data_IF_739229529423
#
_entry.id   IF_739229529423
#
_cell.length_a   1.000
_cell.length_b   1.000
_cell.length_c   1.000
_cell.angle_alpha   90.00
_cell.angle_beta   90.00
_cell.angle_gamma   90.00
#
_symmetry.space_group_name_H-M   'P 1'
#
loop_
_entity.id
_entity.type
_entity.pdbx_description
1 polymer ?
#
# COMPACT_ATOMS: atom_id res chain seq x y z
N UNK A 1 4.05 12.60 -16.88
CA UNK A 1 3.32 12.21 -15.96
C UNK A 1 3.87 11.54 -15.00
N UNK A 2 3.54 11.68 -13.39
CA UNK A 2 4.26 11.23 -12.27
C UNK A 2 3.21 10.61 -12.07
N UNK A 3 2.98 9.14 -11.27
CA UNK A 3 1.83 8.78 -10.53
C UNK A 3 2.04 8.92 -9.60
N UNK A 4 0.57 8.69 -9.04
CA UNK A 4 -0.22 9.95 -7.84
C UNK A 4 -0.29 8.69 -6.83
N UNK A 5 -0.13 8.78 -6.05
CA UNK A 5 -0.70 7.30 -4.69
C UNK A 5 -1.86 8.15 -3.81
N UNK A 6 -2.78 7.87 -3.73
CA UNK A 6 -3.70 8.62 -2.46
C UNK A 6 -4.08 7.67 -1.64
N UNK A 7 -3.55 8.28 -0.19
CA UNK A 7 -4.13 7.89 1.15
C UNK A 7 -4.83 8.00 2.07
N UNK A 8 -6.19 8.07 1.80
CA UNK A 8 -6.70 8.17 2.47
C UNK A 8 -7.37 8.73 3.99
N UNK A 9 -6.79 9.79 4.65
CA UNK A 9 -6.94 9.46 6.03
C UNK A 9 -8.47 9.35 6.96
N UNK A 10 -8.24 9.02 8.16
CA UNK A 10 -9.46 8.52 9.34
C UNK A 10 -9.85 10.07 9.51
N UNK A 11 -11.25 10.14 9.08
CA UNK A 11 -11.73 10.95 9.48
C UNK A 11 -12.77 10.77 10.83
N UNK A 12 -12.92 11.99 11.36
CA UNK A 12 -13.94 12.05 12.92
C UNK A 12 -15.21 11.49 12.85
N UNK A 13 -16.05 11.58 11.41
CA UNK A 13 -17.49 11.79 11.22
C UNK A 13 -17.56 10.35 10.51
N UNK A 14 -16.70 9.80 9.63
CA UNK A 14 -16.66 8.79 8.62
C UNK A 14 -16.02 7.65 8.51
N UNK A 15 -14.77 7.64 9.53
CA UNK A 15 -13.94 6.69 9.53
C UNK A 15 -13.21 6.59 8.12
N UNK A 16 -13.08 8.15 7.65
CA UNK A 16 -12.34 8.06 6.48
C UNK A 16 -12.85 8.05 5.31
N UNK A 17 -14.24 7.55 4.92
CA UNK A 17 -15.03 7.20 4.08
C UNK A 17 -14.93 8.72 3.28
N UNK A 18 -15.27 9.57 3.65
CA UNK A 18 -15.25 11.00 3.19
C UNK A 18 -14.13 11.25 2.42
N UNK A 19 -12.99 10.84 2.85
CA UNK A 19 -11.88 11.19 2.45
C UNK A 19 -11.22 10.05 1.43
N UNK A 20 -11.58 8.84 1.26
CA UNK A 20 -11.53 8.02 0.81
C UNK A 20 -12.24 8.32 -0.93
N UNK A 21 -13.50 8.87 -0.67
CA UNK A 21 -14.48 9.30 -1.50
C UNK A 21 -13.64 10.34 -2.38
N UNK A 22 -13.31 11.47 -1.85
CA UNK A 22 -12.72 12.14 -2.25
C UNK A 22 -11.82 11.45 -3.52
N UNK A 23 -10.90 10.90 -3.27
CA UNK A 23 -9.79 10.11 -3.94
C UNK A 23 -9.84 9.17 -4.95
N UNK A 24 -11.19 8.69 -4.98
CA UNK A 24 -11.70 7.75 -5.89
C UNK A 24 -12.12 8.44 -6.85
N UNK A 25 -13.74 9.50 -6.61
CA UNK A 25 -14.00 10.47 -7.54
C UNK A 25 -13.28 11.18 -8.23
N UNK A 26 -12.09 11.05 -8.60
CA UNK A 26 -11.43 11.60 -9.79
C UNK A 26 -11.61 11.67 -11.12
N UNK A 27 -11.78 13.22 -12.01
CA UNK A 27 -12.20 13.08 -13.42
C UNK A 27 -11.44 12.06 -14.07
N UNK A 28 -12.17 11.35 -15.11
CA UNK A 28 -11.67 10.91 -16.48
C UNK A 28 -9.92 11.93 -16.51
N UNK A 29 -9.29 11.17 -16.66
CA UNK A 29 -7.99 11.63 -17.07
C UNK A 29 -7.25 12.50 -15.71
N UNK A 30 -7.60 12.17 -14.97
CA UNK A 30 -6.65 12.16 -13.83
C UNK A 30 -6.51 10.96 -12.13
N UNK A 31 -5.34 9.70 -13.06
CA UNK A 31 -5.63 8.48 -12.16
C UNK A 31 -4.83 8.76 -11.03
N UNK A 32 -5.74 8.07 -10.12
CA UNK A 32 -5.09 7.72 -8.90
C UNK A 32 -4.96 6.59 -8.23
N UNK A 33 -3.85 5.97 -7.86
CA UNK A 33 -3.77 4.83 -7.25
C UNK A 33 -4.08 5.18 -5.71
N UNK A 34 -5.37 4.29 -4.99
CA UNK A 34 -5.91 4.64 -3.81
C UNK A 34 -5.62 3.52 -3.15
N UNK A 35 -5.13 3.76 -1.65
CA UNK A 35 -4.95 2.88 -1.00
C UNK A 35 -6.27 2.53 0.67
N UNK A 36 -5.42 1.89 1.29
CA UNK A 36 -6.41 1.58 2.31
C UNK A 36 -6.08 2.85 3.19
N UNK A 37 -7.43 3.07 4.12
CA UNK A 37 -7.64 4.06 4.88
C UNK A 37 -6.60 3.96 6.07
N UNK A 38 -5.98 4.66 6.09
CA UNK A 38 -5.19 5.41 7.20
C UNK A 38 -3.46 4.63 7.30
N UNK A 39 -3.19 4.15 8.56
CA UNK A 39 -1.84 3.50 8.70
C UNK A 39 -1.35 2.78 7.47
N UNK A 40 -2.37 1.78 7.60
CA UNK A 40 -2.50 0.29 6.71
C UNK A 40 -1.99 0.55 5.20
N UNK A 41 -2.94 1.80 4.90
CA UNK A 41 -2.59 2.34 3.18
C UNK A 41 -1.59 3.34 3.37
N UNK A 42 -0.73 3.73 4.11
CA UNK A 42 0.47 4.85 4.56
C UNK A 42 1.53 3.71 4.52
N UNK A 43 1.28 2.78 4.31
CA UNK A 43 2.60 1.36 4.29
C UNK A 43 2.63 0.80 3.14
N UNK A 44 1.42 0.33 2.57
CA UNK A 44 1.49 -0.17 1.41
C UNK A 44 1.23 0.80 0.09
N UNK A 45 1.10 2.09 0.37
CA UNK A 45 1.33 3.10 -0.61
C UNK A 45 3.08 3.33 -0.97
N UNK A 46 3.34 3.25 0.59
CA UNK A 46 5.04 3.34 0.71
C UNK A 46 5.68 2.05 -0.13
N UNK A 47 5.54 1.13 -0.04
CA UNK A 47 5.51 -0.21 -0.37
C UNK A 47 5.38 -0.26 -2.13
N UNK A 48 4.28 0.54 -2.50
CA UNK A 48 3.92 0.56 -3.80
C UNK A 48 5.23 1.16 -4.28
N UNK A 49 5.35 2.22 -3.69
CA UNK A 49 5.83 3.40 -4.25
C UNK A 49 7.81 2.93 -4.54
N UNK A 50 7.73 1.96 -3.46
CA UNK A 50 9.30 1.46 -3.46
C UNK A 50 9.59 0.10 -5.10
N UNK A 51 7.97 -0.42 -5.59
CA UNK A 51 8.26 -1.21 -5.99
C UNK A 51 8.06 -0.98 -7.52
N UNK A 52 7.76 0.01 -7.72
CA UNK A 52 7.45 0.84 -8.72
C UNK A 52 9.33 1.87 -9.15
N UNK A 53 9.97 1.85 -8.02
CA UNK A 53 11.31 2.36 -8.40
C UNK A 53 11.71 1.26 -8.63
N UNK A 54 11.83 -0.22 -8.08
CA UNK A 54 12.30 -1.12 -8.33
C UNK A 54 12.47 -1.62 -9.37
N UNK A 55 11.05 -1.39 -10.29
CA UNK A 55 10.78 -2.09 -11.46
C UNK A 55 11.76 -1.35 -12.47
N UNK A 56 11.74 0.32 -12.22
CA UNK A 56 12.55 0.79 -12.92
C UNK A 56 13.92 0.79 -13.08
N UNK A 57 14.83 -0.34 -12.48
CA UNK A 57 15.78 -0.31 -12.77
C UNK A 57 16.52 0.20 -11.58
N UNK A 58 16.45 0.43 -10.65
CA UNK A 58 16.78 -0.07 -9.21
C UNK A 58 17.41 -0.72 -8.04
N UNK A 59 18.56 -1.80 -8.62
CA UNK A 59 18.42 -2.99 -8.61
C UNK A 59 18.66 -3.30 -6.72
N UNK A 60 19.65 -2.19 -5.80
CA UNK A 60 19.56 -1.60 -4.81
C UNK A 60 17.82 -2.26 -3.48
N UNK A 61 17.29 -1.36 -4.21
CA UNK A 61 15.85 -1.07 -3.58
C UNK A 61 14.56 -2.49 -4.28
N UNK A 62 15.14 -3.17 -5.38
CA UNK A 62 14.28 -4.43 -5.75
C UNK A 62 15.00 -5.40 -4.24
N UNK A 63 16.14 -5.63 -4.19
CA UNK A 63 17.18 -6.56 -3.15
C UNK A 63 16.37 -6.14 -1.71
N UNK A 64 16.12 -4.99 -1.44
CA UNK A 64 15.71 -4.38 0.02
C UNK A 64 14.16 -4.92 0.38
N UNK A 65 13.88 -4.84 -0.95
CA UNK A 65 11.57 -5.38 -1.15
C UNK A 65 11.82 -6.44 -1.14
N UNK A 66 12.95 -7.56 -1.96
CA UNK A 66 12.80 -8.74 -1.50
C UNK A 66 13.01 -9.35 -0.46
N UNK A 67 14.06 -8.70 0.18
CA UNK A 67 14.25 -9.12 1.96
C UNK A 67 13.36 -8.71 2.54
N UNK A 68 12.76 -7.64 2.81
CA UNK A 68 11.63 -7.28 3.36
C UNK A 68 10.07 -8.02 3.33
N UNK A 69 9.96 -8.88 2.21
CA UNK A 69 9.06 -9.69 2.16
C UNK A 69 9.38 -10.86 2.45
N UNK A 70 10.34 -11.30 2.17
CA UNK A 70 11.20 -12.85 2.81
C UNK A 70 10.98 -12.79 4.32
N UNK A 71 11.52 -11.88 4.85
CA UNK A 71 11.29 -11.84 6.17
C UNK A 71 9.75 -11.62 6.57
N UNK A 72 9.03 -10.90 5.99
CA UNK A 72 7.34 -10.80 6.54
C UNK A 72 6.68 -12.08 6.39
N UNK A 73 7.23 -13.11 5.17
CA UNK A 73 6.87 -14.40 5.22
C UNK A 73 7.45 -15.44 6.02
N UNK A 74 8.52 -15.31 6.55
CA UNK A 74 9.22 -15.71 8.01
C UNK A 74 8.67 -15.96 8.69
N UNK A 75 7.79 -14.65 9.12
CA UNK A 75 7.50 -13.93 10.65
C UNK A 75 5.93 -14.52 10.29
N UNK A 76 5.17 -14.77 9.63
CA UNK A 76 4.03 -15.50 9.11
C UNK A 76 3.98 -17.22 9.60
N UNK A 77 4.97 -17.09 8.96
CA UNK A 77 5.44 -19.01 9.13
C UNK A 77 5.69 -19.46 10.32
N UNK A 78 6.47 -18.45 11.26
CA UNK A 78 6.62 -19.04 12.58
C UNK A 78 5.90 -18.25 13.37
N UNK A 79 4.78 -17.74 13.04
CA UNK A 79 3.76 -17.46 14.08
C UNK A 79 2.72 -18.36 13.89
N UNK A 80 2.50 -19.41 14.95
CA UNK A 80 1.27 -20.13 14.73
C UNK A 80 -0.17 -19.68 14.95
N UNK A 81 -0.46 -19.34 13.47
CA UNK A 81 -1.92 -19.02 13.27
C UNK A 81 -2.53 -19.95 13.34
N UNK A 82 -3.67 -19.75 13.94
CA UNK A 82 -4.48 -20.70 14.63
C UNK A 82 -5.08 -21.15 13.06
N UNK A 83 -5.16 -22.29 12.69
CA UNK A 83 -5.59 -22.55 11.05
C UNK A 83 -6.89 -22.04 10.96
N UNK A 84 -6.69 -21.21 10.07
CA UNK A 84 -8.13 -20.37 9.26
C UNK A 84 -8.55 -21.71 8.02
N UNK A 85 -9.27 -22.78 8.91
CA UNK A 85 -9.56 -23.90 7.98
C UNK A 85 -11.00 -23.17 7.10
N UNK A 86 -11.00 -22.64 6.14
CA UNK A 86 -12.18 -22.03 5.04
C UNK A 86 -12.36 -23.09 4.53
#
# INVERSE_FOLDING_TARGET
>A
MIPVLGVPVKSKCLQGVDSLLSIVQMPAGVPTATFAIGEAGATNAALFAISMLASNGDTTLAEKLKKFRNEQCQKIESTELPQITI
#
